data_IF_831387246277
#
_entry.id   IF_831387246277
#
_cell.length_a   1.000
_cell.length_b   1.000
_cell.length_c   1.000
_cell.angle_alpha   90.00
_cell.angle_beta   90.00
_cell.angle_gamma   90.00
#
_symmetry.space_group_name_H-M   'P 1'
#
loop_
_entity.id
_entity.type
_entity.pdbx_description
1 polymer ?
#
# COMPACT_ATOMS: atom_id res chain seq x y z
N UNK A 1 9.90 -5.91 -0.10
CA UNK A 1 10.20 -6.10 1.30
C UNK A 1 11.12 -5.90 2.05
N UNK A 2 12.47 -6.40 0.80
CA UNK A 2 13.90 -5.75 1.69
C UNK A 2 14.11 -3.77 1.89
N UNK A 3 13.02 -3.40 0.59
CA UNK A 3 13.69 -1.73 0.88
C UNK A 3 12.68 -1.10 2.51
N UNK A 4 11.59 -1.78 2.69
CA UNK A 4 10.37 -1.71 3.68
C UNK A 4 11.27 -1.67 4.92
N UNK A 5 12.06 -2.99 4.83
CA UNK A 5 12.47 -3.46 6.37
C UNK A 5 14.12 -2.32 6.59
N UNK A 6 14.77 -2.03 5.52
CA UNK A 6 16.17 -1.11 5.76
C UNK A 6 15.13 0.50 6.39
N UNK A 7 13.93 0.70 6.25
CA UNK A 7 13.10 2.05 6.29
C UNK A 7 13.08 2.15 7.81
N UNK A 8 12.51 0.48 8.32
CA UNK A 8 12.40 0.39 9.41
C UNK A 8 13.80 0.11 10.72
N UNK A 9 14.79 -0.15 9.82
CA UNK A 9 16.08 -0.54 10.58
C UNK A 9 16.60 1.08 10.41
N UNK A 10 16.45 2.22 9.50
CA UNK A 10 16.48 3.48 9.33
C UNK A 10 15.68 4.40 10.91
N UNK A 11 14.55 4.12 10.77
CA UNK A 11 13.73 4.52 12.24
C UNK A 11 14.07 4.01 13.20
N UNK A 12 14.52 2.62 13.50
CA UNK A 12 15.35 2.24 15.03
C UNK A 12 16.39 3.05 15.21
N UNK A 13 17.11 2.91 14.37
CA UNK A 13 18.36 3.58 14.46
C UNK A 13 18.56 5.30 14.67
N UNK A 14 16.92 5.78 14.01
CA UNK A 14 17.59 7.45 14.02
C UNK A 14 17.41 7.85 15.16
N UNK A 15 17.40 7.32 16.88
CA UNK A 15 17.42 8.18 17.58
C UNK A 15 18.76 8.18 18.29
N UNK A 16 19.41 7.12 17.74
CA UNK A 16 21.30 7.14 18.06
C UNK A 16 21.72 8.23 17.56
N UNK A 17 21.17 8.49 16.14
CA UNK A 17 21.88 9.38 15.37
C UNK A 17 21.50 11.55 15.52
N UNK A 18 20.38 11.45 15.65
CA UNK A 18 19.87 12.82 16.00
C UNK A 18 19.10 12.86 17.13
N UNK A 19 19.14 14.25 17.57
CA UNK A 19 18.16 14.79 18.45
C UNK A 19 16.87 14.27 18.32
N UNK A 20 16.00 13.51 18.86
CA UNK A 20 14.36 13.31 18.15
C UNK A 20 13.71 12.81 17.37
N UNK A 21 14.86 11.36 16.75
CA UNK A 21 14.76 10.42 15.77
C UNK A 21 13.34 10.53 15.45
N UNK A 22 12.90 9.41 14.75
CA UNK A 22 11.93 9.28 13.73
C UNK A 22 10.40 8.94 14.66
N UNK A 23 9.47 10.24 15.12
CA UNK A 23 8.44 9.66 15.53
C UNK A 23 7.14 9.40 15.41
N UNK A 24 7.35 8.90 14.10
CA UNK A 24 5.93 8.02 13.57
C UNK A 24 6.43 7.84 11.80
N UNK A 25 6.12 6.01 11.70
CA UNK A 25 6.29 5.97 10.44
C UNK A 25 5.03 5.60 9.85
N UNK A 26 4.36 6.44 9.05
CA UNK A 26 3.64 6.61 7.99
C UNK A 26 4.10 5.85 6.64
N UNK A 27 3.17 4.91 6.53
CA UNK A 27 3.41 3.87 5.00
C UNK A 27 2.72 3.48 4.12
N UNK A 28 2.19 3.17 3.19
CA UNK A 28 1.55 2.76 1.59
C UNK A 28 1.30 1.05 2.18
N UNK A 29 0.32 1.04 2.56
CA UNK A 29 -0.60 -0.56 2.01
C UNK A 29 -1.48 -0.46 0.65
N UNK A 30 -1.88 -1.65 0.62
CA UNK A 30 -3.01 -1.50 -0.75
C UNK A 30 -4.06 -2.21 -0.11
N UNK A 31 -4.85 -1.79 -0.85
CA UNK A 31 -6.58 -2.69 -0.86
C UNK A 31 -6.35 -4.22 -1.51
N UNK A 32 -5.18 -4.36 -2.32
CA UNK A 32 -4.74 -5.72 -2.64
C UNK A 32 -4.91 -6.86 -1.79
N UNK A 33 -4.60 -6.37 -0.36
CA UNK A 33 -4.64 -7.15 0.99
C UNK A 33 -5.77 -8.12 1.34
N UNK A 34 -6.58 -7.09 0.46
CA UNK A 34 -8.27 -8.56 0.69
C UNK A 34 -8.34 -8.97 -0.35
N UNK A 35 -7.51 -9.16 -1.57
CA UNK A 35 -7.43 -10.30 -2.50
C UNK A 35 -8.63 -11.13 -2.64
N UNK A 36 -9.03 -12.48 -2.26
CA UNK A 36 -10.33 -13.04 -2.89
C UNK A 36 -11.23 -12.88 -1.92
N UNK A 37 -11.60 -11.59 -0.46
CA UNK A 37 -12.12 -12.10 -0.04
C UNK A 37 -13.58 -11.69 -0.60
N UNK A 38 -15.02 -12.02 -0.14
CA UNK A 38 -15.77 -12.18 -0.83
C UNK A 38 -17.03 -11.49 -0.20
N UNK A 39 -16.85 -10.86 1.30
CA UNK A 39 -17.04 -10.06 1.91
C UNK A 39 -16.78 -8.62 1.74
N UNK A 40 -18.34 -7.48 1.26
CA UNK A 40 -17.88 -6.13 1.39
C UNK A 40 -19.44 -5.77 2.27
N UNK A 41 -18.84 -4.12 2.47
CA UNK A 41 -17.52 -3.79 2.17
C UNK A 41 -16.27 -4.47 2.76
N UNK A 42 -15.22 -4.16 2.55
CA UNK A 42 -14.01 -4.44 3.14
C UNK A 42 -13.73 -3.90 4.61
N UNK A 43 -13.27 -4.25 5.74
CA UNK A 43 -13.02 -3.99 6.40
C UNK A 43 -11.69 -4.22 7.12
N UNK A 44 -10.90 -3.37 7.99
CA UNK A 44 -9.64 -3.47 8.49
C UNK A 44 -9.46 -4.79 9.39
N UNK A 45 -10.46 -5.19 9.99
CA UNK A 45 -10.90 -5.92 10.73
C UNK A 45 -11.21 -7.30 9.94
N UNK A 46 -11.21 -7.15 8.71
CA UNK A 46 -10.67 -8.28 7.78
C UNK A 46 -9.62 -9.55 7.48
N UNK A 47 -10.13 -10.39 8.07
CA UNK A 47 -8.77 -11.16 7.71
C UNK A 47 -8.15 -11.69 5.94
N UNK A 48 -6.92 -11.10 5.92
CA UNK A 48 -6.09 -10.88 4.53
C UNK A 48 -4.67 -11.48 4.79
N UNK A 49 -5.20 -12.90 5.16
CA UNK A 49 -3.91 -13.83 5.44
C UNK A 49 -3.81 -14.96 3.44
N UNK A 50 -4.65 -14.60 3.15
CA UNK A 50 -5.02 -15.30 1.57
C UNK A 50 -4.47 -14.29 0.45
N UNK A 51 -3.07 -14.03 0.22
CA UNK A 51 -2.98 -12.91 -0.98
C UNK A 51 -2.93 -13.58 -2.47
N UNK A 52 -3.98 -12.87 -3.53
CA UNK A 52 -3.96 -13.67 -4.58
C UNK A 52 -3.11 -12.89 -5.59
N UNK A 53 -1.85 -12.15 -5.23
CA UNK A 53 -1.02 -11.92 -5.78
C UNK A 53 0.69 -11.50 -5.08
N UNK A 54 1.32 -11.52 -6.26
CA UNK A 54 2.98 -11.42 -5.26
C UNK A 54 3.18 -9.76 -4.63
N UNK A 55 2.53 -8.78 -5.01
CA UNK A 55 2.37 -7.66 -5.08
C UNK A 55 1.60 -7.65 -3.35
N UNK A 56 0.37 -8.26 -3.81
CA UNK A 56 -0.79 -7.98 -2.20
C UNK A 56 0.29 -8.84 -1.43
N UNK A 57 1.14 -9.87 -1.26
CA UNK A 57 2.06 -10.37 -0.60
C UNK A 57 3.05 -9.56 0.36
N UNK A 58 3.67 -9.02 -0.33
CA UNK A 58 4.79 -8.27 0.14
C UNK A 58 3.80 -6.33 0.87
N UNK A 59 2.73 -6.52 0.88
CA UNK A 59 1.81 -4.95 1.01
C UNK A 59 1.96 -5.85 2.63
N UNK A 60 0.71 -6.96 2.87
CA UNK A 60 0.57 -7.87 4.11
C UNK A 60 2.20 -8.01 4.40
N UNK A 61 2.99 -8.27 4.25
CA UNK A 61 3.93 -8.22 4.73
C UNK A 61 5.08 -7.03 5.09
N UNK A 62 4.31 -5.76 4.88
CA UNK A 62 5.32 -4.70 5.33
C UNK A 62 4.17 -4.41 6.43
N UNK A 63 3.07 -4.54 7.00
CA UNK A 63 2.09 -4.67 7.97
C UNK A 63 2.70 -5.42 8.85
N UNK A 64 2.89 -6.47 9.02
CA UNK A 64 3.52 -7.79 9.73
C UNK A 64 4.63 -7.08 10.19
N UNK A 65 5.54 -6.42 9.32
CA UNK A 65 6.88 -6.37 10.08
C UNK A 65 6.96 -4.59 10.64
N UNK A 66 5.81 -3.96 10.36
CA UNK A 66 5.83 -2.49 10.98
C UNK A 66 4.88 -3.16 12.11
N UNK A 67 4.44 -3.78 12.69
CA UNK A 67 3.51 -4.51 13.78
C UNK A 67 4.59 -4.80 14.78
N UNK A 68 5.49 -5.66 14.13
CA UNK A 68 7.17 -6.40 14.77
C UNK A 68 7.45 -5.59 15.84
N UNK A 69 7.62 -4.65 14.90
CA UNK A 69 8.87 -3.22 15.16
C UNK A 69 8.40 -2.49 15.72
N UNK A 70 7.17 -1.91 16.01
CA UNK A 70 6.54 -1.49 16.53
C UNK A 70 6.39 -1.76 18.27
N UNK A 71 6.26 -3.55 18.28
CA UNK A 71 5.90 -4.01 19.66
C UNK A 71 7.16 -3.67 19.77
N UNK A 72 8.27 -3.87 19.57
CA UNK A 72 9.62 -4.28 20.01
C UNK A 72 10.87 -2.85 20.41
N UNK A 73 10.44 -2.19 19.39
CA UNK A 73 11.08 -1.22 19.20
C UNK A 73 10.07 0.01 19.58
N UNK A 74 9.00 0.10 19.89
CA UNK A 74 8.20 1.21 20.27
C UNK A 74 8.04 2.36 19.10
N UNK A 75 8.26 1.88 18.08
CA UNK A 75 8.47 3.04 16.44
C UNK A 75 6.54 2.94 16.52
N UNK A 76 6.07 3.87 16.24
CA UNK A 76 5.03 3.94 16.16
C UNK A 76 4.60 4.20 14.80
N UNK A 77 3.71 3.64 14.14
CA UNK A 77 3.24 3.34 12.68
C UNK A 77 1.98 2.89 12.34
N UNK A 78 1.48 3.68 11.11
CA UNK A 78 0.62 3.70 10.73
C UNK A 78 -0.01 3.03 9.16
N UNK A 79 -0.73 2.12 8.93
CA UNK A 79 -0.51 1.56 7.45
C UNK A 79 -1.84 1.75 6.59
N UNK A 80 -1.43 3.02 5.37
CA UNK A 80 -2.92 3.35 4.67
C UNK A 80 -2.60 2.26 3.67
N UNK A 81 -3.79 1.35 3.48
CA UNK A 81 -4.73 0.55 2.53
C UNK A 81 -5.27 1.57 1.44
N UNK A 82 -4.64 1.59 0.49
CA UNK A 82 -4.80 2.64 -0.41
C UNK A 82 -5.63 1.96 -1.71
N UNK A 83 -6.85 2.11 -1.72
CA UNK A 83 -7.55 2.06 -3.34
C UNK A 83 -6.67 2.62 -4.23
N UNK A 84 -7.36 2.72 -5.44
CA UNK A 84 -7.46 3.44 -6.58
C UNK A 84 -7.27 5.27 -6.88
N UNK A 85 -5.90 5.31 -6.74
CA UNK A 85 -5.88 7.25 -6.70
C UNK A 85 -5.78 7.61 -7.43
N UNK A 86 -6.19 8.63 -7.80
CA UNK A 86 -6.21 10.09 -9.37
C UNK A 86 -5.62 10.96 -9.05
N UNK A 87 -5.22 11.68 -10.14
CA UNK A 87 -5.23 13.15 -9.96
C UNK A 87 -3.58 13.28 -10.76
N UNK A 88 -3.59 14.78 -10.57
CA UNK A 88 -1.87 14.85 -11.36
C UNK A 88 -1.06 14.24 -11.06
N UNK A 89 0.00 14.24 -11.94
CA UNK A 89 1.08 13.45 -11.88
C UNK A 89 1.35 11.99 -11.60
N UNK A 90 -0.08 11.46 -11.97
CA UNK A 90 -0.03 10.04 -11.53
C UNK A 90 0.78 9.02 -12.70
N UNK A 91 -0.07 7.83 -12.50
CA UNK A 91 0.67 7.08 -13.52
C UNK A 91 -0.05 6.74 -14.93
N UNK A 92 0.56 7.03 -16.00
CA UNK A 92 -0.07 6.64 -17.24
C UNK A 92 -0.71 5.38 -17.04
N UNK A 93 -0.21 4.37 -16.54
CA UNK A 93 -0.29 3.05 -16.94
C UNK A 93 -1.32 2.42 -15.85
N UNK A 94 -2.36 3.35 -15.17
CA UNK A 94 -3.30 3.36 -14.51
C UNK A 94 -4.48 3.80 -15.54
N UNK A 95 -5.88 2.84 -14.75
CA UNK A 95 -7.01 3.10 -15.20
C UNK A 95 -7.36 4.21 -15.75
N UNK A 96 -7.33 5.72 -15.04
CA UNK A 96 -7.98 7.06 -15.40
C UNK A 96 -7.29 7.73 -16.35
N UNK A 97 -5.86 7.40 -16.11
CA UNK A 97 -4.53 8.21 -17.65
C UNK A 97 -5.19 7.47 -18.77
N UNK A 98 -5.17 6.09 -18.93
CA UNK A 98 -5.24 5.49 -20.34
C UNK A 98 -6.66 5.78 -20.67
N UNK A 99 -7.94 5.61 -19.79
CA UNK A 99 -8.74 6.09 -20.60
C UNK A 99 -8.89 7.69 -20.76
N UNK A 100 -8.29 8.38 -20.34
CA UNK A 100 -8.01 9.90 -20.61
C UNK A 100 -6.85 10.09 -22.08
N UNK A 101 -6.07 9.52 -22.37
CA UNK A 101 -5.77 9.04 -23.24
C UNK A 101 -6.33 8.29 -24.47
N UNK A 102 -6.87 7.43 -24.15
CA UNK A 102 -7.91 6.60 -25.19
C UNK A 102 -8.84 7.80 -25.81
N UNK A 103 -9.71 8.07 -24.48
CA UNK A 103 -10.29 9.71 -25.22
C UNK A 103 -9.61 10.64 -26.20
N UNK A 104 -8.69 11.18 -25.77
CA UNK A 104 -7.85 12.16 -26.71
C UNK A 104 -7.33 11.79 -27.91
N UNK A 105 -7.02 10.28 -27.85
CA UNK A 105 -6.51 9.79 -29.47
C UNK A 105 -7.15 9.05 -29.81
N UNK A 106 -8.84 9.45 -29.72
CA UNK A 106 -9.93 8.52 -30.15
C UNK A 106 -10.14 7.00 -30.36
N UNK A 107 -9.63 6.88 -29.43
CA UNK A 107 -9.57 5.00 -29.52
C UNK A 107 -10.41 4.65 -28.56
N UNK A 108 -11.10 3.63 -29.07
CA UNK A 108 -11.80 2.55 -27.76
C UNK A 108 -11.44 2.43 -26.33
N UNK A 109 -11.83 2.47 -25.78
CA UNK A 109 -12.45 2.20 -23.91
C UNK A 109 -12.43 0.67 -24.14
N UNK A 110 -12.07 0.16 -23.55
CA UNK A 110 -12.03 -1.46 -22.75
C UNK A 110 -13.28 -1.40 -21.30
N UNK A 111 -14.45 -1.60 -21.92
CA UNK A 111 -15.25 -1.64 -20.27
C UNK A 111 -15.49 -3.47 -20.25
N UNK A 112 -14.50 -4.05 -18.56
CA UNK A 112 -14.86 -4.86 -18.05
C UNK A 112 -16.10 -5.22 -17.16
N UNK A 113 -16.85 -6.65 -17.41
CA UNK A 113 -17.90 -7.16 -16.53
C UNK A 113 -18.99 -6.32 -16.50
N UNK A 114 -19.24 -5.47 -17.64
CA UNK A 114 -20.53 -4.59 -17.49
C UNK A 114 -20.32 -3.34 -17.21
N UNK A 115 -18.93 -2.60 -16.72
CA UNK A 115 -18.60 -1.39 -15.68
C UNK A 115 -18.44 -1.80 -14.83
#
# INVERSE_FOLDING_TARGET
>A
IVGFHNVLEACRHSYEIYDGGVEHLVYASSSSVYGGNKKIPFATEDKVDNPISLYAATKKTNELQAYAYSKIYNIPSTGLRFFTVYGPAGRPDMAYFGFTDKLRSGSDIEIYNHG
#
